data_IF_162865546095
#
_entry.id   IF_162865546095
#
_cell.length_a   1.000
_cell.length_b   1.000
_cell.length_c   1.000
_cell.angle_alpha   90.00
_cell.angle_beta   90.00
_cell.angle_gamma   90.00
#
_symmetry.space_group_name_H-M   'P 1'
#
loop_
_entity.id
_entity.type
_entity.pdbx_description
1 polymer ?
#
# COMPACT_ATOMS: atom_id res chain seq x y z
N UNK A 1 -9.36 -20.01 -6.10
CA UNK A 1 -8.62 -18.88 -5.98
C UNK A 1 -7.01 -18.87 -5.23
N UNK A 2 -5.97 -18.61 -5.61
CA UNK A 2 -4.15 -18.71 -5.22
C UNK A 2 -4.53 -17.85 -3.91
N UNK A 3 -3.91 -17.97 -3.11
CA UNK A 3 -2.84 -16.52 -2.29
C UNK A 3 -1.25 -16.67 -2.55
N UNK A 4 -1.20 -15.47 -2.96
CA UNK A 4 0.33 -15.08 -3.41
C UNK A 4 0.83 -13.79 -2.21
N UNK A 5 2.34 -13.79 -1.95
CA UNK A 5 2.81 -13.64 -1.48
C UNK A 5 3.83 -12.29 -1.91
N UNK A 6 4.55 -11.71 -1.52
CA UNK A 6 5.39 -10.54 -1.83
C UNK A 6 6.01 -10.20 -0.49
N UNK A 7 7.46 -9.15 -0.78
CA UNK A 7 7.84 -8.43 0.41
C UNK A 7 8.28 -7.30 0.06
N UNK A 8 8.52 -6.07 0.70
CA UNK A 8 8.69 -5.11 0.18
C UNK A 8 9.41 -4.60 1.81
N UNK A 9 10.38 -4.10 1.33
CA UNK A 9 11.77 -3.31 2.25
C UNK A 9 12.15 -2.09 1.43
N UNK A 10 11.71 -0.42 2.09
CA UNK A 10 12.34 0.85 1.92
C UNK A 10 13.09 1.30 3.00
N UNK A 11 14.25 2.06 2.92
CA UNK A 11 15.38 2.42 3.31
C UNK A 11 14.93 3.99 3.69
N UNK A 12 13.91 4.33 2.96
CA UNK A 12 13.56 5.83 2.92
C UNK A 12 12.07 6.08 3.49
N UNK A 13 11.41 6.90 3.91
CA UNK A 13 10.38 7.46 3.74
C UNK A 13 10.03 7.63 2.58
N UNK A 14 8.48 7.77 2.22
CA UNK A 14 7.95 8.22 1.32
C UNK A 14 6.87 7.14 0.51
N UNK A 15 6.13 8.41 -0.47
CA UNK A 15 5.23 7.49 -1.00
C UNK A 15 4.70 6.75 -2.04
N UNK A 16 4.83 5.90 -2.50
CA UNK A 16 5.32 4.47 -3.45
C UNK A 16 3.80 4.65 -4.46
N UNK A 17 3.39 4.85 -5.76
CA UNK A 17 2.36 4.33 -6.16
C UNK A 17 2.36 3.11 -7.24
N UNK A 18 1.43 2.70 -7.59
CA UNK A 18 1.12 1.59 -8.53
C UNK A 18 0.48 1.59 -9.32
N UNK A 19 -0.12 0.40 -9.91
CA UNK A 19 -0.98 0.47 -10.83
C UNK A 19 -1.54 -0.79 -11.25
N UNK A 20 -2.67 -1.20 -11.61
CA UNK A 20 -3.22 -2.92 -11.74
C UNK A 20 -2.61 -3.41 -12.77
N UNK A 21 -1.63 -4.48 -13.05
CA UNK A 21 -1.09 -4.98 -14.05
C UNK A 21 -2.12 -5.85 -15.04
N UNK A 22 -2.90 -6.16 -14.74
CA UNK A 22 -3.72 -7.45 -15.42
C UNK A 22 -5.33 -6.47 -15.89
N UNK A 23 -5.27 -6.36 -17.11
CA UNK A 23 -7.14 -5.91 -17.36
C UNK A 23 -7.80 -7.03 -16.80
N UNK A 24 -8.57 -5.93 -16.01
CA UNK A 24 -9.77 -6.50 -15.00
C UNK A 24 -11.16 -5.70 -15.47
N UNK A 25 -11.61 -4.75 -16.15
CA UNK A 25 -12.45 -4.09 -16.81
C UNK A 25 -12.47 -2.90 -17.08
N UNK A 26 -13.87 -2.23 -17.31
CA UNK A 26 -13.62 -0.67 -17.60
C UNK A 26 -13.01 0.14 -16.78
N UNK A 27 -12.73 -0.36 -15.66
CA UNK A 27 -12.20 0.74 -14.16
C UNK A 27 -10.62 0.39 -14.16
N UNK A 28 -10.58 -0.53 -15.21
CA UNK A 28 -8.95 -1.17 -14.46
C UNK A 28 -7.58 0.33 -14.62
N UNK A 29 -7.47 1.17 -15.53
CA UNK A 29 -7.27 2.09 -15.38
C UNK A 29 -7.27 3.27 -14.44
N UNK A 30 -8.26 2.95 -13.93
CA UNK A 30 -8.61 4.01 -12.22
C UNK A 30 -8.33 3.23 -11.15
N UNK A 31 -7.59 2.33 -10.63
CA UNK A 31 -7.61 1.91 -9.30
C UNK A 31 -6.21 1.83 -8.85
N UNK A 32 -5.41 2.90 -9.18
CA UNK A 32 -4.17 3.39 -8.30
C UNK A 32 -3.60 2.46 -6.58
N UNK A 33 -2.25 2.10 -6.79
CA UNK A 33 -2.74 1.12 -4.93
C UNK A 33 -0.99 2.29 -4.43
N UNK A 34 -1.47 2.53 -3.33
CA UNK A 34 -0.29 3.36 -2.63
C UNK A 34 -0.19 2.72 -1.80
N UNK A 35 1.41 2.56 -1.57
CA UNK A 35 2.18 2.72 -0.15
C UNK A 35 2.72 3.87 0.70
N UNK A 36 2.31 3.81 1.98
CA UNK A 36 3.61 5.04 2.28
C UNK A 36 4.03 4.48 3.57
N UNK A 37 5.58 4.75 3.24
CA UNK A 37 6.49 4.25 4.42
C UNK A 37 6.64 5.36 5.59
N UNK A 38 6.40 5.40 6.58
CA UNK A 38 6.44 6.05 7.95
C UNK A 38 7.54 6.00 8.35
N UNK A 39 8.06 6.66 9.28
CA UNK A 39 8.79 6.05 10.75
C UNK A 39 7.82 5.45 11.98
N UNK A 40 8.27 4.53 11.99
CA UNK A 40 7.55 3.70 12.88
C UNK A 40 6.77 4.30 14.06
N UNK A 41 7.13 5.57 15.06
CA UNK A 41 6.41 5.90 16.01
C UNK A 41 5.08 6.80 15.06
N UNK A 42 5.13 7.19 13.61
CA UNK A 42 4.06 8.03 13.17
C UNK A 42 3.12 6.64 12.67
N UNK A 43 3.71 5.36 12.67
CA UNK A 43 2.10 4.28 12.26
C UNK A 43 2.11 4.16 13.60
N UNK A 44 2.48 3.73 14.71
CA UNK A 44 2.24 3.23 16.00
C UNK A 44 0.80 4.65 16.49
N UNK A 45 1.14 5.91 15.84
CA UNK A 45 0.41 6.83 16.40
C UNK A 45 -1.09 6.79 15.48
N UNK A 46 -0.85 6.41 14.12
CA UNK A 46 -1.88 6.74 12.98
C UNK A 46 -2.47 4.85 13.80
N UNK A 47 -2.01 4.17 14.14
CA UNK A 47 -2.44 2.73 14.25
C UNK A 47 -3.54 2.99 15.68
N UNK A 48 -2.92 3.65 16.65
CA UNK A 48 -3.74 3.76 18.12
C UNK A 48 -5.11 4.40 17.86
N UNK A 49 -4.97 5.32 16.97
CA UNK A 49 -6.14 6.87 16.73
C UNK A 49 -7.27 5.85 15.73
N UNK A 50 -6.84 4.65 15.03
CA UNK A 50 -7.67 4.30 13.70
C UNK A 50 -8.33 2.90 14.62
N UNK A 51 -7.64 2.70 15.65
CA UNK A 51 -8.13 1.39 16.27
C UNK A 51 -8.96 1.33 17.08
N UNK A 52 -9.33 2.94 18.09
CA UNK A 52 -10.01 3.32 19.37
C UNK A 52 -11.47 3.56 18.60
#
# INVERSE_FOLDING_TARGET
GRLNQTSFLTPRPGVYYGQCSEICGANHSFMPIVVEAVPLANFESWFTLTTS
#
